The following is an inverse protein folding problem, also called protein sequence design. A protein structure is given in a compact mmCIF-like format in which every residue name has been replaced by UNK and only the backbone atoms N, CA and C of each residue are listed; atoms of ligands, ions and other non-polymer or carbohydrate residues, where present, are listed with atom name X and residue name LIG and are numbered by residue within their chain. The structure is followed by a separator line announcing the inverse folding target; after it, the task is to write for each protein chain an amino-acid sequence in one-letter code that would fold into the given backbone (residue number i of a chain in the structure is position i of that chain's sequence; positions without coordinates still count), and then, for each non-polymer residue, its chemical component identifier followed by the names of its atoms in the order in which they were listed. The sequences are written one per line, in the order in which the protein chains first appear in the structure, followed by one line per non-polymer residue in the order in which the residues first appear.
data_IF_567521755966
#
_entry.id   IF_567521755966
#
_cell.length_a   1.000
_cell.length_b   1.000
_cell.length_c   1.000
_cell.angle_alpha   90.00
_cell.angle_beta   90.00
_cell.angle_gamma   90.00
#
_symmetry.space_group_name_H-M   'P 1'
#
loop_
_entity.id
_entity.type
_entity.pdbx_description
1 polymer ?
#
# COMPACT_ATOMS: atom_id res chain seq x y z
N UNK A 1 -42.24 -2.09 -7.21
CA UNK A 1 -41.94 -1.17 -6.36
C UNK A 1 -42.26 0.00 -5.01
N UNK A 2 -42.62 0.19 -4.23
CA UNK A 2 -43.46 0.69 -3.27
C UNK A 2 -42.51 2.15 -3.22
N UNK A 3 -43.12 3.19 -3.65
CA UNK A 3 -42.40 4.21 -3.05
C UNK A 3 -43.22 4.60 -1.88
N UNK A 4 -42.29 4.40 -0.85
CA UNK A 4 -43.08 4.86 0.89
C UNK A 4 -42.58 6.42 0.73
N UNK A 5 -43.85 7.46 0.75
CA UNK A 5 -43.72 8.70 0.73
C UNK A 5 -43.79 9.58 2.33
N UNK A 6 -42.32 9.42 2.67
CA UNK A 6 -41.81 9.79 4.11
C UNK A 6 -42.15 10.84 4.20
N UNK A 7 -43.39 11.43 5.27
CA UNK A 7 -43.68 12.84 5.56
C UNK A 7 -43.13 13.27 6.71
N UNK A 8 -42.03 12.52 7.31
CA UNK A 8 -41.06 12.90 7.90
C UNK A 8 -40.24 11.84 8.34
N UNK A 9 -38.58 12.13 7.53
CA UNK A 9 -37.53 10.95 8.03
C UNK A 9 -37.62 10.92 10.02
N UNK A 10 -37.84 9.50 10.16
CA UNK A 10 -37.62 9.61 11.46
C UNK A 10 -36.46 8.97 11.91
N UNK A 11 -35.44 10.06 12.87
CA UNK A 11 -33.64 9.86 13.23
C UNK A 11 -34.27 9.00 14.68
N UNK A 12 -33.09 8.14 15.50
CA UNK A 12 -32.93 8.22 16.79
C UNK A 12 -31.28 8.26 17.14
N UNK A 13 -31.34 8.40 18.12
CA UNK A 13 -29.13 8.52 18.59
C UNK A 13 -29.40 8.71 20.36
N UNK A 14 -28.30 7.96 20.29
CA UNK A 14 -28.20 7.15 21.82
C UNK A 14 -27.14 6.74 21.68
N UNK A 15 -26.86 6.25 23.04
CA UNK A 15 -25.85 5.01 23.43
C UNK A 15 -26.43 3.79 22.36
N UNK A 16 -25.00 2.85 21.99
CA UNK A 16 -25.16 1.86 20.94
C UNK A 16 -26.01 0.99 21.43
N UNK A 17 -25.99 0.22 22.91
CA UNK A 17 -26.63 -0.86 23.39
C UNK A 17 -28.39 0.21 23.68
N UNK A 18 -28.48 0.70 23.01
CA UNK A 18 -30.31 2.14 23.13
C UNK A 18 -31.04 2.56 22.09
N UNK A 19 -29.84 1.77 20.82
CA UNK A 19 -31.00 1.28 20.11
C UNK A 19 -31.66 0.14 19.67
N UNK A 20 -32.81 0.42 19.35
CA UNK A 20 -33.25 -1.04 19.13
C UNK A 20 -32.96 -1.92 18.02
N UNK A 21 -33.21 -3.08 18.11
CA UNK A 21 -32.86 -3.96 17.35
C UNK A 21 -34.03 -4.69 16.72
N UNK A 22 -34.80 -4.70 15.77
CA UNK A 22 -34.66 -3.76 14.66
C UNK A 22 -34.96 -2.37 14.95
N UNK A 23 -34.27 -1.50 14.34
CA UNK A 23 -34.87 -0.02 14.43
C UNK A 23 -36.41 -0.17 13.32
N UNK A 24 -37.37 0.97 13.60
CA UNK A 24 -38.53 0.76 12.23
C UNK A 24 -38.09 0.94 10.96
N UNK A 25 -39.07 0.37 9.97
CA UNK A 25 -38.50 0.00 8.58
C UNK A 25 -37.87 1.84 8.14
N UNK A 26 -36.97 1.58 7.58
CA UNK A 26 -36.16 3.05 7.02
C UNK A 26 -36.03 4.35 8.35
N UNK A 27 -35.55 4.03 9.39
CA UNK A 27 -35.56 4.74 10.38
C UNK A 27 -33.85 4.85 10.60
N UNK A 28 -33.22 5.58 10.93
CA UNK A 28 -31.79 6.05 11.15
C UNK A 28 -31.75 5.84 12.27
N UNK A 29 -30.69 5.45 12.82
CA UNK A 29 -30.21 5.34 14.33
C UNK A 29 -28.85 5.41 14.53
N UNK A 30 -28.08 6.79 14.73
CA UNK A 30 -26.96 6.76 15.39
C UNK A 30 -26.50 6.67 16.55
N UNK A 31 -25.59 5.79 16.47
CA UNK A 31 -24.98 5.17 18.08
C UNK A 31 -23.66 6.33 18.29
N UNK A 32 -24.60 7.27 19.70
CA UNK A 32 -23.36 8.24 19.65
C UNK A 32 -21.47 7.75 20.00
N UNK A 33 -21.58 7.00 21.20
CA UNK A 33 -20.73 6.61 21.96
C UNK A 33 -19.73 5.55 20.92
N UNK A 34 -19.90 5.23 20.36
CA UNK A 34 -19.44 4.23 19.14
C UNK A 34 -19.53 5.10 17.79
N UNK A 35 -19.90 6.02 17.40
CA UNK A 35 -19.91 6.62 16.49
C UNK A 35 -20.33 5.41 15.00
N UNK A 36 -21.14 5.06 14.90
CA UNK A 36 -21.97 4.03 14.02
C UNK A 36 -23.48 4.05 13.54
N UNK A 37 -23.45 4.16 11.97
CA UNK A 37 -25.23 4.43 11.70
C UNK A 37 -25.84 3.76 11.15
N UNK A 38 -27.37 3.18 11.45
CA UNK A 38 -27.78 2.24 11.38
C UNK A 38 -29.09 2.90 10.72
N UNK A 39 -29.35 1.56 9.67
CA UNK A 39 -30.93 1.57 8.71
C UNK A 39 -31.88 0.70 9.63
N UNK A 40 -32.79 0.14 9.54
CA UNK A 40 -33.51 0.00 10.30
C UNK A 40 -34.30 -1.05 9.11
N UNK A 41 -34.30 -2.37 9.20
CA UNK A 41 -35.07 -2.97 8.07
C UNK A 41 -36.27 -3.52 8.66
N UNK A 42 -36.93 -3.05 10.16
CA UNK A 42 -38.05 -3.48 10.88
C UNK A 42 -38.30 -4.52 11.18
N UNK A 43 -39.45 -4.88 11.90
CA UNK A 43 -39.97 -5.64 12.26
C UNK A 43 -39.90 -7.30 11.14
N UNK A 44 -40.57 -6.84 10.30
CA UNK A 44 -40.75 -8.08 9.12
C UNK A 44 -39.18 -8.81 8.38
N UNK A 45 -38.26 -7.85 8.09
CA UNK A 45 -37.09 -8.04 8.07
C UNK A 45 -36.07 -8.75 8.68
N UNK A 46 -36.21 -8.23 10.32
CA UNK A 46 -35.31 -8.31 11.38
C UNK A 46 -34.13 -7.97 11.35
N UNK A 47 -33.57 -7.24 11.87
CA UNK A 47 -32.20 -6.26 12.41
C UNK A 47 -31.65 -5.26 11.81
N UNK A 48 -30.48 -4.69 12.18
CA UNK A 48 -30.28 -3.32 11.20
C UNK A 48 -29.07 -3.19 10.65
N UNK A 49 -29.15 -2.51 9.42
CA UNK A 49 -28.00 -2.55 8.34
C UNK A 49 -27.32 -1.53 8.73
N UNK A 50 -25.73 -1.88 9.28
CA UNK A 50 -24.85 -0.87 9.38
C UNK A 50 -24.29 -0.54 8.35
N UNK A 51 -24.46 1.12 7.99
CA UNK A 51 -23.46 1.69 7.35
C UNK A 51 -22.19 2.19 8.00
N UNK A 52 -21.06 1.71 7.19
CA UNK A 52 -19.41 1.37 7.75
C UNK A 52 -19.49 3.20 8.12
N UNK A 53 -18.88 3.45 8.72
CA UNK A 53 -18.01 4.49 9.66
C UNK A 53 -16.53 4.83 9.91
N UNK A 54 -15.97 5.56 10.14
CA UNK A 54 -14.19 5.24 10.51
C UNK A 54 -14.09 4.64 11.31
N UNK A 55 -15.28 4.47 12.55
CA UNK A 55 -15.42 3.71 13.69
C UNK A 55 -16.52 2.68 13.72
N UNK A 56 -16.61 1.72 12.51
CA UNK A 56 -17.29 0.73 12.50
C UNK A 56 -16.38 -0.75 12.83
N UNK A 57 -16.84 -1.70 13.30
CA UNK A 57 -16.06 -2.97 14.28
C UNK A 57 -15.12 -3.39 13.08
N UNK A 58 -13.97 -3.63 14.22
CA UNK A 58 -12.93 -4.13 13.46
C UNK A 58 -13.49 -5.40 12.39
N UNK A 59 -14.32 -6.22 13.09
CA UNK A 59 -14.94 -7.55 12.05
C UNK A 59 -15.87 -7.15 11.18
N UNK A 60 -15.68 -7.07 9.68
CA UNK A 60 -16.98 -6.53 8.88
C UNK A 60 -17.09 -8.01 8.55
N UNK A 61 -18.19 -7.87 7.84
CA UNK A 61 -19.26 -9.33 7.50
C UNK A 61 -18.43 -9.37 6.05
N UNK A 62 -18.06 -11.00 5.65
CA UNK A 62 -17.42 -10.59 4.07
C UNK A 62 -17.35 -10.33 2.72
N UNK A 63 -17.10 -10.09 2.37
CA UNK A 63 -17.20 -9.36 0.92
C UNK A 63 -17.56 -10.70 0.06
N UNK A 64 -18.63 -10.87 -0.76
CA UNK A 64 -18.77 -11.88 -1.54
C UNK A 64 -18.90 -11.41 -2.83
N UNK A 65 -18.36 -11.59 -3.73
CA UNK A 65 -18.28 -11.67 -5.43
C UNK A 65 -19.31 -12.43 -6.00
N UNK A 66 -20.37 -11.62 -6.62
CA UNK A 66 -21.52 -12.59 -7.12
C UNK A 66 -21.28 -11.80 -8.41
N UNK A 67 -20.98 -12.92 -9.47
CA UNK A 67 -20.80 -12.39 -10.59
C UNK A 67 -22.35 -12.37 -11.15
N UNK A 68 -22.46 -11.16 -11.98
CA UNK A 68 -24.14 -10.97 -12.89
C UNK A 68 -24.14 -11.97 -13.89
N UNK A 69 -22.56 -12.49 -14.03
CA UNK A 69 -22.89 -13.47 -15.88
C UNK A 69 -23.92 -14.70 -15.47
N UNK A 70 -25.19 -14.48 -16.04
CA UNK A 70 -26.18 -15.97 -15.85
C UNK A 70 -25.55 -16.63 -17.19
N UNK A 71 -24.37 -17.33 -17.19
CA UNK A 71 -24.11 -19.04 -17.85
C UNK A 71 -24.35 -19.78 -17.06
N UNK A 72 -25.85 -20.59 -17.54
CA UNK A 72 -26.13 -21.49 -16.73
C UNK A 72 -25.17 -22.38 -17.17
N UNK A 73 -25.22 -22.70 -18.41
CA UNK A 73 -24.04 -23.86 -18.19
C UNK A 73 -22.44 -23.70 -17.33
N UNK A 74 -21.87 -22.84 -17.30
CA UNK A 74 -21.05 -22.47 -16.46
C UNK A 74 -21.48 -22.75 -14.88
N UNK A 75 -22.36 -22.55 -14.41
CA UNK A 75 -23.25 -22.92 -13.51
C UNK A 75 -23.30 -24.32 -13.02
N UNK A 76 -23.59 -25.26 -13.81
CA UNK A 76 -23.87 -26.95 -13.78
C UNK A 76 -22.62 -27.09 -13.00
N UNK A 77 -21.45 -26.76 -14.05
CA UNK A 77 -20.27 -27.13 -13.54
C UNK A 77 -19.36 -26.84 -12.51
N UNK A 78 -19.85 -25.92 -11.80
CA UNK A 78 -19.57 -25.63 -9.98
C UNK A 78 -18.33 -24.20 -10.51
N UNK A 79 -18.38 -23.38 -11.71
CA UNK A 79 -17.02 -22.78 -12.08
C UNK A 79 -17.86 -21.08 -11.51
N UNK A 80 -19.40 -20.69 -11.19
CA UNK A 80 -19.85 -19.69 -11.49
C UNK A 80 -20.12 -19.86 -9.88
N UNK A 81 -19.20 -18.32 -9.21
CA UNK A 81 -19.64 -17.47 -7.99
C UNK A 81 -21.54 -17.60 -7.90
N UNK A 82 -22.20 -18.79 -7.08
CA UNK A 82 -23.65 -18.66 -7.33
C UNK A 82 -23.94 -18.34 -5.89
N UNK A 83 -25.37 -18.15 -5.94
CA UNK A 83 -26.24 -17.87 -4.19
C UNK A 83 -26.01 -19.03 -3.51
N UNK A 84 -25.97 -20.01 -3.93
CA UNK A 84 -25.47 -21.22 -3.06
C UNK A 84 -23.75 -21.69 -2.90
N UNK A 85 -23.56 -21.12 -3.68
CA UNK A 85 -21.68 -21.13 -3.09
C UNK A 85 -20.94 -20.08 -3.52
N UNK A 86 -21.42 -18.86 -2.78
CA UNK A 86 -20.37 -17.71 -2.80
C UNK A 86 -19.33 -17.68 -2.53
N UNK A 87 -17.92 -16.83 -3.48
CA UNK A 87 -16.97 -16.56 -3.15
C UNK A 87 -16.63 -15.92 -2.08
N UNK A 88 -16.01 -15.73 -0.80
CA UNK A 88 -16.38 -15.07 0.42
C UNK A 88 -14.97 -14.69 0.41
N UNK A 89 -14.62 -12.85 0.90
CA UNK A 89 -13.48 -12.81 0.99
C UNK A 89 -13.72 -11.79 2.46
N UNK A 90 -13.23 -11.92 3.42
CA UNK A 90 -13.05 -10.92 4.57
C UNK A 90 -12.60 -9.56 3.91
N UNK A 91 -12.89 -8.26 4.32
CA UNK A 91 -12.41 -7.41 4.02
C UNK A 91 -11.18 -7.06 4.19
N UNK A 92 -10.31 -7.60 5.32
CA UNK A 92 -8.97 -7.24 5.81
C UNK A 92 -8.83 -8.11 4.77
N UNK A 93 -8.50 -9.10 3.90
CA UNK A 93 -8.15 -9.78 3.06
C UNK A 93 -8.60 -8.91 1.54
N UNK A 94 -9.27 -8.20 1.56
CA UNK A 94 -9.65 -7.96 -0.14
C UNK A 94 -8.99 -6.38 0.34
N UNK A 95 -8.59 -5.56 1.34
CA UNK A 95 -8.05 -4.21 1.28
C UNK A 95 -6.38 -4.79 1.39
N UNK A 96 -6.01 -6.26 1.62
CA UNK A 96 -5.05 -6.46 1.44
C UNK A 96 -4.46 -6.96 0.37
N UNK A 97 -5.31 -7.05 -0.62
CA UNK A 97 -5.01 -7.27 -1.96
C UNK A 97 -4.08 -6.34 -2.72
N UNK A 98 -3.72 -4.91 -2.39
CA UNK A 98 -2.99 -3.70 -2.86
C UNK A 98 -2.28 -3.29 -1.50
N UNK A 99 -1.27 -2.93 -1.11
CA UNK A 99 0.08 -2.36 -0.23
C UNK A 99 0.41 -0.90 -0.44
N UNK A 100 -0.22 -0.12 0.40
CA UNK A 100 0.34 1.51 0.05
C UNK A 100 1.18 1.56 1.15
N UNK A 101 2.46 2.50 0.89
CA UNK A 101 3.24 3.36 1.58
C UNK A 101 2.49 4.05 2.53
N UNK A 102 1.09 4.32 2.30
CA UNK A 102 0.64 5.30 3.04
C UNK A 102 -0.31 4.33 4.31
N UNK A 103 -0.02 2.97 3.99
CA UNK A 103 -0.91 2.13 4.94
C UNK A 103 0.23 1.64 6.03
N UNK A 104 1.53 2.45 5.87
CA UNK A 104 2.48 2.25 6.89
C UNK A 104 2.93 3.71 7.59
N UNK A 105 2.23 4.46 7.40
CA UNK A 105 2.19 5.74 7.55
C UNK A 105 3.11 6.86 7.29
N UNK A 106 3.30 6.74 5.33
CA UNK A 106 3.83 8.10 5.20
C UNK A 106 2.52 8.70 4.75
N UNK A 107 3.22 9.66 4.36
CA UNK A 107 2.24 11.07 4.15
C UNK A 107 2.33 12.00 2.58
N UNK A 108 3.69 10.94 2.29
CA UNK A 108 3.63 11.99 0.60
C UNK A 108 3.06 13.61 0.76
N UNK A 109 3.75 14.50 1.90
CA UNK A 109 3.04 15.87 1.81
C UNK A 109 4.55 16.96 1.67
N UNK A 110 5.54 16.01 1.02
CA UNK A 110 6.72 16.11 0.68
C UNK A 110 7.35 17.58 1.66
N UNK A 111 7.21 17.27 2.94
CA UNK A 111 7.49 18.22 3.94
C UNK A 111 7.83 17.27 5.26
N UNK A 112 7.10 15.71 5.73
CA UNK A 112 7.36 15.01 6.69
C UNK A 112 8.11 14.37 5.98
N UNK A 113 9.06 13.42 6.72
CA UNK A 113 10.12 12.37 6.62
C UNK A 113 9.50 11.09 6.40
N UNK A 114 9.35 10.68 5.43
CA UNK A 114 8.78 9.42 4.94
C UNK A 114 9.74 8.41 5.11
N UNK A 115 10.99 8.18 5.28
CA UNK A 115 11.61 7.22 4.93
C UNK A 115 11.50 5.95 5.87
N UNK A 116 11.05 6.22 7.30
CA UNK A 116 10.70 5.03 7.93
C UNK A 116 10.00 4.10 7.59
N UNK A 117 8.75 5.01 6.89
CA UNK A 117 7.41 4.42 6.52
C UNK A 117 7.24 3.69 5.86
N UNK A 118 7.90 3.77 4.34
CA UNK A 118 8.11 3.23 3.41
C UNK A 118 9.51 2.27 3.45
N UNK A 119 10.19 2.03 4.07
CA UNK A 119 11.53 1.13 4.64
C UNK A 119 10.88 -0.04 5.26
N UNK A 120 9.36 0.50 6.24
CA UNK A 120 8.93 -0.70 7.06
C UNK A 120 7.92 -1.28 6.00
N UNK A 121 7.63 -0.86 4.85
CA UNK A 121 6.51 -1.35 3.72
C UNK A 121 7.84 -2.26 3.38
N UNK A 122 9.05 -1.99 2.91
CA UNK A 122 9.47 -2.70 1.56
C UNK A 122 10.23 -4.08 2.48
N UNK A 123 10.47 -3.74 3.77
CA UNK A 123 10.94 -4.73 4.73
C UNK A 123 9.79 -5.78 4.85
N UNK A 124 8.40 -5.52 4.64
CA UNK A 124 7.57 -6.42 5.20
C UNK A 124 7.40 -6.88 3.67
N UNK A 125 7.61 -6.31 2.34
CA UNK A 125 7.05 -6.79 1.46
C UNK A 125 8.04 -8.15 0.99
N UNK A 126 9.64 -7.43 0.76
CA UNK A 126 10.44 -7.76 -0.02
C UNK A 126 11.64 -8.38 0.98
N UNK A 127 12.17 -8.30 2.50
CA UNK A 127 12.63 -8.78 3.11
C UNK A 127 12.48 -10.64 2.86
N UNK A 128 13.35 -11.39 2.55
CA UNK A 128 13.36 -12.62 2.15
C UNK A 128 13.96 -13.10 4.24
N UNK A 129 14.24 -12.72 5.04
CA UNK A 129 14.18 -12.76 6.48
C UNK A 129 13.16 -12.79 7.45
N UNK A 130 11.69 -12.60 6.52
CA UNK A 130 10.47 -12.65 7.41
C UNK A 130 9.39 -13.73 7.02
N UNK A 131 10.04 -14.69 6.33
CA UNK A 131 9.60 -16.24 6.12
C UNK A 131 9.66 -15.95 4.81
N UNK A 132 10.77 -17.02 4.19
CA UNK A 132 10.46 -16.81 2.58
C UNK A 132 9.25 -17.68 2.18
N UNK A 133 9.06 -17.45 1.06
CA UNK A 133 8.31 -18.38 0.39
C UNK A 133 6.74 -18.66 0.10
N UNK A 134 6.38 -17.74 0.34
CA UNK A 134 4.69 -17.26 -0.61
C UNK A 134 4.90 -15.83 -1.61
N UNK A 135 4.87 -16.72 -2.85
CA UNK A 135 4.39 -15.32 -3.82
C UNK A 135 3.68 -14.39 -3.39
N UNK A 136 2.80 -14.70 -2.43
CA UNK A 136 1.74 -13.82 -1.56
C UNK A 136 2.78 -12.26 -1.11
N UNK A 137 3.71 -12.51 -0.92
CA UNK A 137 4.72 -11.60 -0.11
C UNK A 137 5.10 -10.48 -1.10
N UNK A 138 5.48 -11.04 -2.38
CA UNK A 138 6.18 -9.95 -3.68
C UNK A 138 4.95 -9.28 -4.18
N UNK A 139 3.78 -8.41 -3.63
CA UNK A 139 3.41 -7.90 -4.02
C UNK A 139 3.60 -6.46 -4.58
N UNK A 140 2.93 -5.78 -5.82
CA UNK A 140 3.18 -4.34 -6.09
C UNK A 140 3.17 -3.73 -4.65
N UNK A 141 3.80 -2.85 -4.10
CA UNK A 141 4.16 -1.45 -3.42
C UNK A 141 3.62 -0.50 -4.27
N UNK A 142 1.91 0.28 -3.52
CA UNK A 142 1.83 1.44 -3.92
C UNK A 142 2.24 2.88 -3.52
N UNK A 143 2.47 3.63 -4.67
CA UNK A 143 2.95 5.06 -3.93
C UNK A 143 1.79 5.90 -4.34
N UNK A 144 0.35 5.82 -3.79
CA UNK A 144 -0.46 6.87 -4.45
C UNK A 144 0.34 8.38 -4.59
N UNK A 145 -0.34 9.65 -5.08
CA UNK A 145 0.54 10.78 -5.46
C UNK A 145 1.02 11.62 -4.66
N UNK A 146 2.23 12.19 -4.78
CA UNK A 146 2.77 12.88 -3.77
C UNK A 146 4.38 12.94 -3.70
N UNK A 147 4.16 13.46 -3.09
CA UNK A 147 6.14 13.22 -3.02
C UNK A 147 6.34 13.00 -1.26
N UNK A 148 7.07 12.66 -1.36
CA UNK A 148 7.98 11.49 -0.21
C UNK A 148 9.07 12.47 -0.21
N UNK A 149 9.37 12.68 0.87
CA UNK A 149 10.07 12.87 1.66
C UNK A 149 11.59 11.78 2.37
N UNK A 150 12.30 11.68 1.45
CA UNK A 150 13.66 10.90 2.05
C UNK A 150 14.93 11.15 2.67
N UNK A 151 14.94 10.99 3.28
CA UNK A 151 16.56 10.81 3.97
C UNK A 151 17.63 9.66 3.71
N UNK A 152 17.45 8.62 3.14
CA UNK A 152 17.97 7.40 3.08
C UNK A 152 17.42 6.75 1.70
N UNK A 153 18.54 5.99 1.33
CA UNK A 153 17.85 5.18 -0.43
C UNK A 153 16.89 4.67 0.06
N UNK A 154 16.09 4.05 -1.00
CA UNK A 154 14.94 3.23 -1.23
C UNK A 154 15.38 2.17 -1.65
N UNK A 155 15.88 1.03 -1.04
CA UNK A 155 16.48 -0.49 -1.84
C UNK A 155 15.56 -0.70 -2.25
N UNK A 156 15.73 -1.52 -3.60
CA UNK A 156 15.57 -2.37 -4.33
C UNK A 156 15.62 -3.70 -4.37
N UNK A 157 15.25 -3.88 -3.63
CA UNK A 157 15.31 -5.82 -3.46
C UNK A 157 14.75 -6.71 -4.77
N UNK A 158 15.37 -7.67 -5.10
CA UNK A 158 15.07 -9.08 -5.69
C UNK A 158 13.36 -9.02 -6.31
N UNK A 159 13.11 -8.94 -7.46
CA UNK A 159 11.55 -9.23 -7.66
C UNK A 159 10.67 -8.29 -6.94
N UNK A 160 11.44 -6.77 -6.22
CA UNK A 160 10.68 -5.72 -6.19
C UNK A 160 9.39 -5.11 -7.39
N UNK A 161 8.02 -4.42 -7.08
CA UNK A 161 7.66 -4.35 -8.14
C UNK A 161 6.55 -2.30 -7.35
N UNK A 162 7.59 -1.77 -7.91
CA UNK A 162 6.81 -0.23 -7.27
C UNK A 162 6.51 0.68 -8.07
N UNK A 163 5.04 0.74 -7.83
CA UNK A 163 4.02 1.28 -8.51
C UNK A 163 3.85 2.70 -8.02
N UNK A 164 3.68 4.05 -8.90
CA UNK A 164 3.06 5.25 -8.65
C UNK A 164 2.09 5.61 -9.42
N UNK A 165 1.40 7.03 -9.39
CA UNK A 165 0.13 7.21 -10.04
C UNK A 165 0.69 8.20 -11.59
N UNK A 166 1.92 7.87 -11.99
CA UNK A 166 2.69 8.64 -12.93
C UNK A 166 3.95 9.62 -12.60
N UNK A 167 4.95 9.62 -13.47
CA UNK A 167 5.88 10.46 -12.75
C UNK A 167 6.18 11.57 -12.49
N UNK A 168 4.78 12.54 -13.08
CA UNK A 168 4.34 13.75 -12.73
C UNK A 168 3.73 13.76 -11.65
N UNK A 169 3.56 12.50 -11.25
CA UNK A 169 2.42 12.94 -9.68
C UNK A 169 2.64 12.30 -8.14
N UNK A 170 3.90 10.98 -8.55
CA UNK A 170 4.68 10.47 -7.42
C UNK A 170 5.96 10.62 -7.62
N UNK A 171 6.58 11.16 -6.39
CA UNK A 171 7.74 11.51 -6.88
C UNK A 171 8.66 10.88 -5.17
N UNK A 172 9.50 10.47 -5.23
CA UNK A 172 10.90 10.27 -4.02
C UNK A 172 12.12 11.28 -4.25
N UNK A 173 11.99 12.05 -2.72
CA UNK A 173 12.37 13.07 -3.30
C UNK A 173 13.58 12.91 -1.99
N UNK A 174 15.08 12.74 -2.44
CA UNK A 174 15.99 13.01 -1.40
C UNK A 174 16.61 14.24 -0.92
N UNK A 175 16.21 14.00 0.20
CA UNK A 175 16.83 15.95 0.51
C UNK A 175 18.21 15.79 1.50
N UNK A 176 19.37 16.23 1.10
CA UNK A 176 20.32 15.94 1.59
C UNK A 176 21.20 17.20 2.07
N UNK A 177 20.29 18.65 1.72
CA UNK A 177 20.64 19.96 2.14
C UNK A 177 20.10 20.37 3.94
N UNK A 178 18.94 19.73 4.13
CA UNK A 178 18.15 20.40 5.35
C UNK A 178 18.70 19.34 6.62
N UNK A 179 19.33 20.63 7.66
CA UNK A 179 20.66 19.74 8.36
C UNK A 179 19.22 19.20 9.64
N UNK A 180 18.64 18.33 9.35
CA UNK A 180 18.55 17.35 10.68
C UNK A 180 18.68 15.96 10.42
N UNK A 181 19.16 15.24 9.30
CA UNK A 181 19.82 13.67 9.30
C UNK A 181 21.43 13.72 9.40
N UNK A 182 22.31 13.45 10.12
CA UNK A 182 23.57 12.34 9.95
C UNK A 182 23.72 11.63 8.66
N UNK A 183 24.75 13.02 7.80
CA UNK A 183 25.15 12.34 6.28
C UNK A 183 26.11 11.01 6.56
N UNK A 184 26.49 10.58 7.93
CA UNK A 184 27.24 9.43 8.41
C UNK A 184 27.40 8.26 7.79
N UNK A 185 25.35 8.51 7.27
CA UNK A 185 25.11 6.49 6.60
C UNK A 185 25.10 7.02 4.87
N UNK A 186 26.35 6.64 4.10
CA UNK A 186 26.29 6.95 3.01
C UNK A 186 24.39 6.55 1.78
N UNK A 187 23.73 7.38 2.01
CA UNK A 187 22.92 7.48 0.96
C UNK A 187 23.40 8.54 -0.04
N UNK A 188 23.37 8.04 -1.38
CA UNK A 188 24.56 9.00 -2.40
C UNK A 188 23.60 8.84 -3.73
N UNK A 189 22.31 7.94 -3.59
CA UNK A 189 21.39 8.07 -4.63
C UNK A 189 19.99 7.94 -3.39
N UNK A 190 19.18 7.97 -4.53
CA UNK A 190 17.36 8.16 -4.02
C UNK A 190 17.19 6.77 -4.07
N UNK A 191 17.45 5.63 -4.62
CA UNK A 191 17.57 4.09 -4.66
C UNK A 191 18.66 3.76 -5.34
N UNK A 192 18.90 2.39 -4.63
CA UNK A 192 19.83 1.56 -4.95
C UNK A 192 19.00 0.32 -4.86
N UNK A 193 20.06 -0.75 -5.87
CA UNK A 193 19.61 -2.02 -5.54
C UNK A 193 20.25 -2.86 -4.15
N UNK A 194 19.20 -4.02 -3.98
CA UNK A 194 20.11 -4.89 -3.12
C UNK A 194 19.95 -6.10 -3.33
N UNK A 195 20.76 -7.44 -2.82
CA UNK A 195 20.36 -8.31 -2.78
C UNK A 195 19.22 -9.02 -1.49
N UNK A 196 18.47 -10.35 -1.83
CA UNK A 196 17.84 -10.90 -0.52
C UNK A 196 18.47 -10.89 0.87
N UNK A 197 19.33 -9.71 1.05
CA UNK A 197 19.84 -9.81 2.37
C UNK A 197 20.23 -8.39 2.97
N UNK A 198 19.68 -7.75 1.54
CA UNK A 198 20.09 -6.07 1.91
C UNK A 198 21.24 -5.64 1.96
N UNK A 199 22.31 -6.37 0.84
CA UNK A 199 23.82 -6.32 1.48
C UNK A 199 24.03 -5.31 -0.29
N UNK A 200 24.91 -4.14 -0.69
CA UNK A 200 25.01 -3.21 -1.57
C UNK A 200 27.01 -3.56 -2.08
N UNK A 201 26.65 -2.57 -3.09
CA UNK A 201 28.56 -2.80 -3.50
C UNK A 201 28.67 -4.22 -3.95
N UNK A 202 30.05 -4.37 -3.32
CA UNK A 202 30.55 -5.33 -3.82
C UNK A 202 30.15 -6.85 -2.45
N UNK A 203 29.20 -6.15 -1.68
CA UNK A 203 29.06 -7.47 -0.79
C UNK A 203 27.76 -7.78 -0.81
N UNK A 204 27.26 -7.47 -2.66
CA UNK A 204 26.01 -8.09 -3.13
C UNK A 204 26.66 -9.87 -3.77
N UNK A 205 25.31 -10.68 -3.39
CA UNK A 205 25.70 -12.11 -3.48
C UNK A 205 26.47 -12.92 -2.71
N UNK A 206 27.01 -12.01 -1.65
CA UNK A 206 28.53 -12.54 -0.98
C UNK A 206 27.96 -13.54 0.34
N UNK A 207 27.85 -14.54 0.67
CA UNK A 207 26.83 -15.41 1.64
C UNK A 207 28.25 -14.68 3.43
N UNK A 208 27.27 -14.37 3.97
CA UNK A 208 27.23 -14.04 5.05
C UNK A 208 27.20 -15.39 6.51
N UNK A 209 27.45 -16.23 5.64
CA UNK A 209 27.05 -18.09 7.00
C UNK A 209 26.51 -18.54 7.44
N UNK A 210 25.15 -17.98 6.56
CA UNK A 210 23.43 -18.51 6.95
C UNK A 210 23.30 -19.46 5.88
N UNK A 211 24.10 -20.20 5.32
CA UNK A 211 23.37 -21.17 4.05
C UNK A 211 22.33 -20.97 3.30
N UNK A 212 21.73 -20.07 3.29
CA UNK A 212 20.70 -19.57 2.66
C UNK A 212 20.66 -19.12 0.78
N UNK A 213 19.87 -19.50 0.31
CA UNK A 213 20.28 -18.93 -0.95
C UNK A 213 19.95 -17.52 -1.10
N UNK A 214 21.26 -16.74 -1.46
CA UNK A 214 21.21 -15.51 -2.04
C UNK A 214 20.69 -14.80 -3.64
N UNK A 215 19.56 -14.38 -3.51
CA UNK A 215 18.94 -13.94 -5.06
C UNK A 215 19.75 -11.94 -5.31
N UNK A 216 20.88 -12.49 -6.10
CA UNK A 216 21.48 -10.64 -6.12
C UNK A 216 20.10 -10.02 -6.92
N UNK A 217 20.52 -8.81 -7.38
CA UNK A 217 19.48 -8.05 -8.03
C UNK A 217 18.55 -8.46 -9.04
N UNK A 218 17.29 -8.38 -9.20
CA UNK A 218 16.65 -9.36 -10.16
C UNK A 218 15.31 -8.94 -10.39
N UNK A 219 15.00 -9.02 -11.48
CA UNK A 219 13.40 -9.14 -11.61
C UNK A 219 12.78 -7.20 -11.21
N UNK A 220 13.71 -6.64 -10.99
CA UNK A 220 12.66 -5.21 -10.43
C UNK A 220 12.03 -4.60 -11.76
N UNK A 221 11.03 -3.89 -11.30
CA UNK A 221 10.00 -3.42 -12.07
C UNK A 221 9.85 -1.95 -11.41
N UNK A 222 9.63 -1.19 -11.85
CA UNK A 222 9.22 0.74 -10.93
C UNK A 222 8.31 1.27 -12.22
N UNK A 223 7.66 1.33 -11.72
CA UNK A 223 6.95 2.40 -12.66
C UNK A 223 5.86 3.16 -12.15
N UNK A 224 5.98 4.59 -12.88
CA UNK A 224 5.26 6.03 -12.58
C UNK A 224 5.73 6.44 -11.38
N UNK A 225 6.99 6.59 -11.06
CA UNK A 225 7.58 7.12 -10.09
C UNK A 225 8.52 7.79 -10.48
N UNK A 226 8.69 9.25 -10.45
CA UNK A 226 10.19 10.00 -10.34
C UNK A 226 11.07 9.76 -8.63
N UNK A 227 12.28 9.66 -9.01
CA UNK A 227 13.12 9.96 -8.26
C UNK A 227 13.97 11.13 -8.70
N UNK A 228 14.38 11.97 -7.40
CA UNK A 228 14.38 13.14 -7.09
C UNK A 228 15.68 13.32 -6.57
N UNK A 229 16.53 13.82 -6.46
CA UNK A 229 17.51 14.92 -4.97
C UNK A 229 18.07 16.15 -5.44
N UNK A 230 18.11 16.96 -4.15
CA UNK A 230 18.47 18.21 -4.12
C UNK A 230 20.18 18.12 -3.85
N UNK A 231 21.02 16.69 -3.97
CA UNK A 231 22.20 16.41 -3.03
C UNK A 231 23.42 18.02 -3.97
N UNK A 232 23.90 18.29 -3.13
CA UNK A 232 25.05 19.27 -3.40
C UNK A 232 26.35 18.76 -3.56
N UNK A 233 26.86 18.97 -4.71
CA UNK A 233 28.40 18.42 -4.22
C UNK A 233 29.79 19.19 -3.90
N UNK A 234 29.81 18.73 -2.40
CA UNK A 234 30.39 18.86 -1.52
C UNK A 234 31.55 18.43 -1.27
N UNK A 235 31.25 16.89 -1.65
CA UNK A 235 33.02 16.19 -1.46
C UNK A 235 33.16 15.24 -2.62
N UNK A 236 34.67 15.20 -2.78
CA UNK A 236 34.97 14.48 -3.75
C UNK A 236 34.72 12.94 -3.87
N UNK A 237 33.75 12.85 -2.60
CA UNK A 237 33.54 11.19 -2.83
C UNK A 237 31.80 11.22 -2.67
N UNK A 238 30.90 11.90 -3.37
CA UNK A 238 29.56 12.06 -3.71
C UNK A 238 29.64 11.33 -5.31
N UNK A 239 28.57 10.16 -4.85
CA UNK A 239 28.22 9.30 -5.87
C UNK A 239 27.23 10.50 -6.32
N UNK A 240 27.14 10.70 -7.82
CA UNK A 240 26.25 11.69 -8.58
C UNK A 240 24.55 11.17 -8.81
N UNK A 241 24.38 9.58 -8.45
CA UNK A 241 23.61 8.67 -9.02
C UNK A 241 22.39 9.02 -8.74
N UNK A 242 21.24 9.46 -9.18
CA UNK A 242 19.93 9.66 -8.91
C UNK A 242 19.07 7.97 -8.63
N UNK A 243 19.68 7.02 -9.03
CA UNK A 243 19.67 5.78 -8.72
C UNK A 243 20.76 4.74 -8.99
N UNK A 244 21.27 3.74 -8.32
CA UNK A 244 22.20 2.87 -7.87
C UNK A 244 21.91 1.56 -8.85
N UNK A 245 22.61 1.20 -9.84
CA UNK A 245 22.09 -0.22 -10.64
C UNK A 245 23.45 -1.02 -9.90
N UNK A 246 23.57 -2.35 -9.37
CA UNK A 246 25.01 -2.93 -9.14
C UNK A 246 24.57 -4.16 -9.36
N UNK A 247 25.46 -5.46 -10.11
CA UNK A 247 24.68 -6.74 -10.14
C UNK A 247 23.57 -7.20 -10.51
N UNK A 248 22.84 -6.52 -11.40
CA UNK A 248 21.28 -6.75 -11.57
C UNK A 248 21.37 -7.61 -12.68
N UNK A 249 20.17 -8.22 -12.47
CA UNK A 249 19.86 -8.90 -14.00
C UNK A 249 18.09 -8.69 -13.87
N UNK A 250 18.22 -8.08 -15.04
CA UNK A 250 16.48 -7.57 -15.43
C UNK A 250 15.73 -6.35 -14.60
N UNK A 251 16.01 -4.76 -15.36
CA UNK A 251 15.47 -4.41 -14.33
C UNK A 251 14.76 -3.34 -14.99
N UNK A 252 13.35 -3.01 -14.60
CA UNK A 252 12.44 -2.25 -15.72
C UNK A 252 11.77 -0.91 -15.11
N UNK A 253 12.10 0.15 -15.53
CA UNK A 253 11.75 1.57 -15.52
C UNK A 253 10.48 1.72 -16.38
N UNK A 254 9.15 2.47 -15.87
CA UNK A 254 8.50 2.74 -17.54
C UNK A 254 7.74 3.65 -16.75
N UNK A 255 7.43 4.80 -17.50
CA UNK A 255 6.87 6.14 -16.97
C UNK A 255 7.61 6.65 -15.78
N UNK A 256 9.30 6.68 -15.15
CA UNK A 256 9.75 7.34 -14.33
C UNK A 256 10.59 8.71 -14.69
N UNK A 257 10.84 9.26 -13.73
CA UNK A 257 11.43 10.51 -13.93
C UNK A 257 12.76 10.12 -12.99
N UNK A 258 13.85 10.97 -13.33
CA UNK A 258 15.30 11.19 -12.49
C UNK A 258 15.79 12.02 -12.46
N UNK A 259 15.34 13.10 -11.43
CA UNK A 259 15.96 14.70 -11.59
C UNK A 259 17.14 14.58 -10.22
N UNK A 260 18.40 15.52 -10.41
CA UNK A 260 18.93 15.52 -9.67
C UNK A 260 19.92 17.13 -10.29
N UNK A 261 20.64 17.49 -9.39
CA UNK A 261 21.54 18.83 -8.80
C UNK A 261 22.72 18.42 -10.54
N UNK A 262 22.29 19.58 -11.67
CA UNK A 262 23.30 19.22 -12.33
C UNK A 262 24.56 20.21 -11.95
N UNK A 263 25.42 19.12 -11.60
CA UNK A 263 27.10 19.30 -11.81
C UNK A 263 27.14 18.78 -12.70
N UNK A 264 28.72 19.49 -13.15
CA UNK A 264 29.35 19.84 -14.43
C UNK A 264 29.83 18.00 -14.94
N UNK A 265 29.58 17.73 -16.21
CA UNK A 265 30.41 16.11 -16.57
C UNK A 265 31.67 15.75 -15.94
N UNK A 266 31.69 14.55 -15.52
CA UNK A 266 32.80 14.21 -15.33
C UNK A 266 33.06 13.46 -16.40
#
# INVERSE_FOLDING_TARGET
MAVQQISRIQNRRGLRIDLPDPLNDAEFGWAENTRELFIGEGPFFGGNTQILTENSPASLPPYTYISNTVDNSLNAIGINPNANFPIIRDYQQKFDDIVSVKDYGATGDGVTDDTAAILRAIFDIYDQTIGADTFAKRRALYFPAGTYLVTRFIPLYPFCTLLGDGKAKTKIFLDTVTPAVPITFRTRAVARTVDSLGQTGNDIGVDVGNGEAIFTPQNIVVRGISFESNTVQTEVFADKDIVRLEKVNNVRFDDCGFVGTWTGAD
#
